data_IF_188903368062
#
_entry.id   IF_188903368062
#
_cell.length_a   1.000
_cell.length_b   1.000
_cell.length_c   1.000
_cell.angle_alpha   90.00
_cell.angle_beta   90.00
_cell.angle_gamma   90.00
#
_symmetry.space_group_name_H-M   'P 1'
#
loop_
_entity.id
_entity.type
_entity.pdbx_description
1 polymer ?
#
# COMPACT_ATOMS: atom_id res chain seq x y z
N UNK A 1 -20.12 8.92 0.20
CA UNK A 1 -20.09 8.14 1.42
C UNK A 1 -19.63 6.16 0.53
N UNK A 2 -18.93 5.66 1.20
CA UNK A 2 -18.36 4.23 0.78
C UNK A 2 -19.25 3.04 1.79
N UNK A 3 -20.55 2.54 1.35
CA UNK A 3 -20.90 1.51 2.59
C UNK A 3 -21.19 2.24 3.49
N UNK A 4 -21.73 3.37 3.55
CA UNK A 4 -22.51 3.94 4.78
C UNK A 4 -21.48 4.60 5.65
N UNK A 5 -20.64 4.65 5.13
CA UNK A 5 -19.27 5.42 5.76
C UNK A 5 -19.30 6.72 5.16
N UNK A 6 -18.49 7.59 5.40
CA UNK A 6 -17.61 8.74 5.11
C UNK A 6 -16.28 8.49 5.43
N UNK A 7 -15.68 9.15 3.87
CA UNK A 7 -14.35 8.88 3.54
C UNK A 7 -13.77 9.41 4.56
N UNK A 8 -13.97 10.58 5.23
CA UNK A 8 -12.76 10.43 6.44
C UNK A 8 -13.00 10.12 7.25
N UNK A 9 -13.91 9.08 7.78
CA UNK A 9 -14.28 7.93 8.67
C UNK A 9 -12.88 6.85 8.25
N UNK A 10 -13.09 6.58 6.95
CA UNK A 10 -11.63 5.79 6.51
C UNK A 10 -10.03 6.21 6.70
N UNK A 11 -9.87 7.40 6.49
CA UNK A 11 -8.75 7.98 6.65
C UNK A 11 -8.77 8.30 8.03
N UNK A 12 -9.48 8.36 8.57
CA UNK A 12 -8.94 8.76 10.09
C UNK A 12 -8.73 7.27 11.24
N UNK A 13 -10.19 6.43 10.21
CA UNK A 13 -9.09 4.61 10.93
C UNK A 13 -7.95 4.29 10.86
N UNK A 14 -7.45 5.00 9.54
CA UNK A 14 -6.02 4.18 9.09
C UNK A 14 -4.88 5.35 8.91
N UNK A 15 -4.88 6.42 9.12
CA UNK A 15 -4.03 8.04 9.43
C UNK A 15 -2.61 7.42 9.95
N UNK A 16 -2.70 6.52 10.61
CA UNK A 16 -0.99 5.95 11.66
C UNK A 16 -0.67 5.07 10.42
N UNK A 17 -0.87 4.53 9.78
CA UNK A 17 -0.53 3.58 8.60
C UNK A 17 -0.29 4.24 7.20
N UNK A 18 -1.05 5.23 7.04
CA UNK A 18 -1.14 5.96 5.97
C UNK A 18 0.01 6.99 5.97
N UNK A 19 0.47 7.22 7.26
CA UNK A 19 1.47 8.10 7.61
C UNK A 19 3.01 7.36 7.77
N UNK A 20 2.98 6.51 8.00
CA UNK A 20 4.01 5.24 8.35
C UNK A 20 4.35 4.80 6.58
N UNK A 21 3.41 4.32 5.74
CA UNK A 21 3.36 4.69 4.52
C UNK A 21 4.07 5.79 3.65
N UNK A 22 4.17 6.67 4.15
CA UNK A 22 4.29 7.74 3.65
C UNK A 22 5.28 8.47 3.69
N UNK A 23 5.48 8.03 5.26
CA UNK A 23 7.07 8.54 5.59
C UNK A 23 8.06 7.45 5.00
N UNK A 24 7.96 6.48 5.11
CA UNK A 24 9.08 5.55 4.56
C UNK A 24 8.89 5.58 2.91
N UNK A 25 8.14 5.56 1.79
CA UNK A 25 7.76 6.39 0.86
C UNK A 25 8.87 7.55 0.67
N UNK A 26 8.85 8.65 0.87
CA UNK A 26 8.79 9.29 0.74
C UNK A 26 10.92 9.86 1.36
N UNK A 27 10.83 8.98 2.33
CA UNK A 27 12.44 8.94 3.08
C UNK A 27 13.18 8.09 2.24
N UNK A 28 12.62 7.18 1.77
CA UNK A 28 13.39 6.35 -0.11
C UNK A 28 13.26 7.17 -0.91
N UNK A 29 12.69 8.02 -1.27
CA UNK A 29 13.28 9.12 -2.12
C UNK A 29 13.79 9.81 -2.33
N UNK A 30 13.81 10.62 -0.76
CA UNK A 30 14.83 11.69 -0.81
C UNK A 30 16.04 11.28 -0.07
N UNK A 31 16.68 9.69 0.73
CA UNK A 31 18.18 9.23 0.45
C UNK A 31 18.38 9.18 -0.76
N UNK A 32 17.34 8.27 -1.82
CA UNK A 32 17.94 7.81 -3.78
C UNK A 32 18.48 9.24 -4.28
N UNK A 33 17.49 10.58 -3.88
CA UNK A 33 17.91 11.86 -4.29
C UNK A 33 18.75 12.51 -3.63
N UNK A 34 19.31 12.29 -2.71
CA UNK A 34 20.62 12.01 -1.91
C UNK A 34 21.68 11.54 -2.22
N UNK A 35 21.99 10.48 -3.29
CA UNK A 35 22.89 9.65 -3.74
C UNK A 35 23.08 8.82 -3.11
N UNK A 36 22.30 8.02 -1.97
CA UNK A 36 22.61 7.15 -1.20
C UNK A 36 22.78 5.70 -2.30
N UNK A 37 23.21 4.78 -2.25
CA UNK A 37 23.33 3.82 -3.14
C UNK A 37 21.90 2.90 -2.99
N UNK A 38 20.84 2.03 -4.00
CA UNK A 38 19.71 1.65 -3.26
C UNK A 38 20.13 0.66 -3.15
N UNK A 39 20.97 -0.49 -2.52
CA UNK A 39 21.07 -1.43 -1.96
C UNK A 39 20.99 -1.31 -0.70
N UNK A 40 20.97 0.34 0.45
CA UNK A 40 21.03 0.69 0.90
C UNK A 40 19.88 0.76 1.92
N UNK A 41 18.97 2.08 0.28
CA UNK A 41 17.73 2.86 0.64
C UNK A 41 16.52 1.52 -0.07
N UNK A 42 16.79 0.05 -0.50
CA UNK A 42 15.70 -0.56 -0.66
C UNK A 42 15.18 -1.13 0.77
N UNK A 43 15.39 -1.01 1.57
CA UNK A 43 15.36 -1.59 2.99
C UNK A 43 14.08 -0.68 3.43
N UNK A 44 13.92 0.48 3.14
CA UNK A 44 12.38 1.21 2.91
C UNK A 44 11.30 1.04 2.29
N UNK A 45 11.47 -0.20 2.62
CA UNK A 45 9.83 -1.24 1.74
C UNK A 45 8.70 -0.59 1.86
N UNK A 46 7.27 0.03 1.40
CA UNK A 46 6.31 0.53 1.15
C UNK A 46 5.49 -0.90 1.58
N UNK A 47 6.12 -1.58 0.36
CA UNK A 47 5.18 -3.34 0.26
C UNK A 47 5.34 -3.80 1.77
N UNK A 48 6.46 -4.01 2.42
CA UNK A 48 6.60 -4.50 3.28
C UNK A 48 5.55 -4.04 4.45
N UNK A 49 5.12 -2.69 4.59
CA UNK A 49 4.79 -1.80 5.72
C UNK A 49 2.75 -1.91 5.23
N UNK A 50 3.14 -1.68 3.86
CA UNK A 50 1.65 -2.36 3.06
C UNK A 50 0.90 -3.78 3.57
N UNK A 51 1.97 -4.81 3.60
CA UNK A 51 0.99 -5.73 4.17
C UNK A 51 1.17 -5.83 5.55
N UNK A 52 1.97 -5.14 6.17
CA UNK A 52 2.01 -5.26 7.59
C UNK A 52 0.27 -4.33 7.76
N UNK A 53 -0.38 -3.17 7.27
CA UNK A 53 -1.27 -2.86 7.44
C UNK A 53 -2.34 -3.68 7.13
N UNK A 54 -2.28 -4.64 5.73
CA UNK A 54 -3.46 -4.90 5.52
C UNK A 54 -4.11 -6.19 6.31
N UNK A 55 -2.21 -7.03 6.84
CA UNK A 55 -2.80 -8.09 8.43
C UNK A 55 -3.39 -7.00 9.71
N UNK A 56 -2.98 -6.09 10.15
CA UNK A 56 -3.58 -5.35 10.91
C UNK A 56 -5.16 -4.89 10.58
N UNK A 57 -5.52 -4.51 9.27
CA UNK A 57 -6.72 -4.35 9.33
C UNK A 57 -7.50 -5.56 9.38
N UNK A 58 -7.45 -6.22 8.65
CA UNK A 58 -8.30 -7.67 8.65
C UNK A 58 -8.21 -8.05 10.46
N UNK A 59 -7.41 -7.53 11.18
CA UNK A 59 -8.37 -7.48 12.68
C UNK A 59 -8.93 -6.65 13.46
N UNK A 60 -8.11 -5.50 12.93
CA UNK A 60 -8.64 -4.65 13.47
C UNK A 60 -9.94 -3.82 13.13
N UNK A 61 -10.68 -4.02 11.81
CA UNK A 61 -11.97 -4.13 11.56
C UNK A 61 -13.26 -4.62 12.02
N UNK A 62 -12.68 -5.46 13.02
CA UNK A 62 -13.70 -6.40 13.50
C UNK A 62 -13.18 -5.87 15.35
N UNK A 63 -12.00 -6.07 15.58
CA UNK A 63 -12.04 -6.12 17.36
C UNK A 63 -12.01 -4.21 17.69
N UNK A 64 -12.17 -3.21 16.73
CA UNK A 64 -12.67 -2.11 16.60
C UNK A 64 -14.17 -1.37 16.02
N UNK A 65 -14.85 -2.82 16.17
CA UNK A 65 -15.95 -2.88 15.74
C UNK A 65 -16.11 -1.42 14.45
N UNK A 66 -15.15 -1.48 13.72
CA UNK A 66 -14.89 -0.24 12.29
C UNK A 66 -16.02 -1.09 11.30
N UNK A 67 -16.16 -2.50 11.19
CA UNK A 67 -17.01 -3.27 10.38
C UNK A 67 -16.80 -4.35 10.00
N UNK A 68 -17.26 -4.42 8.63
CA UNK A 68 -17.10 -6.11 8.31
C UNK A 68 -16.66 -5.88 6.47
N UNK A 69 -16.23 -7.19 6.08
CA UNK A 69 -15.28 -7.67 4.83
C UNK A 69 -15.33 -6.44 3.55
N UNK A 70 -16.87 -5.67 3.09
CA UNK A 70 -16.62 -4.66 2.35
C UNK A 70 -15.77 -3.58 2.39
N UNK A 71 -16.31 -3.33 4.31
CA UNK A 71 -15.04 -2.21 4.36
C UNK A 71 -13.34 -2.17 4.15
N UNK A 72 -12.92 -3.16 4.34
CA UNK A 72 -11.76 -3.65 3.51
C UNK A 72 -11.27 -2.68 2.34
N UNK A 73 -11.55 -3.37 1.71
CA UNK A 73 -11.70 -2.48 0.15
C UNK A 73 -11.11 -1.23 0.20
N UNK A 74 -12.14 -0.33 0.37
CA UNK A 74 -11.71 0.89 0.66
C UNK A 74 -10.45 1.54 1.82
N UNK A 75 -10.28 1.06 2.47
CA UNK A 75 -8.87 0.79 3.45
C UNK A 75 -7.76 0.71 2.63
N UNK A 76 -7.58 -0.74 1.89
CA UNK A 76 -6.36 -0.83 1.26
C UNK A 76 -6.46 -0.13 -0.21
N UNK A 77 -7.58 0.01 -0.72
CA UNK A 77 -7.83 0.93 -1.94
C UNK A 77 -6.47 2.33 -1.35
N UNK A 78 -6.72 2.95 -0.40
CA UNK A 78 -6.39 4.30 -0.17
C UNK A 78 -5.29 3.71 0.09
N UNK A 79 -4.79 2.74 0.89
CA UNK A 79 -3.16 2.59 1.18
C UNK A 79 -2.38 2.45 -0.43
N UNK A 80 -2.92 1.44 -1.45
CA UNK A 80 -2.47 1.70 -2.67
C UNK A 80 -2.59 2.99 -3.35
N UNK A 81 -3.74 3.58 -3.65
CA UNK A 81 -3.43 5.05 -4.29
C UNK A 81 -1.87 5.50 -3.65
N UNK A 82 -2.11 6.09 -2.12
CA UNK A 82 -0.94 6.35 -1.75
C UNK A 82 0.52 5.86 -2.19
N UNK A 83 0.65 4.66 -2.51
CA UNK A 83 2.32 4.46 -2.34
C UNK A 83 1.93 4.25 -3.59
N UNK A 84 0.80 4.39 -4.88
CA UNK A 84 1.31 4.31 -6.04
C UNK A 84 1.43 5.58 -6.70
N UNK A 85 0.88 6.35 -5.94
CA UNK A 85 1.40 8.38 -6.22
C UNK A 85 2.43 8.61 -5.93
N UNK A 86 3.17 7.84 -4.45
CA UNK A 86 4.54 8.10 -4.55
C UNK A 86 5.58 7.75 -5.69
N UNK A 87 5.22 6.46 -5.75
CA UNK A 87 5.87 5.47 -6.82
C UNK A 87 6.07 6.42 -8.20
N UNK A 88 4.47 6.72 -8.41
CA UNK A 88 4.46 7.64 -10.04
C UNK A 88 5.20 8.81 -9.79
N UNK A 89 4.96 9.64 -8.44
CA UNK A 89 5.71 10.88 -8.55
C UNK A 89 7.69 10.59 -8.88
N UNK A 90 8.39 9.40 -8.15
CA UNK A 90 9.32 9.47 -8.34
C UNK A 90 9.89 8.92 -9.81
N UNK A 91 8.92 8.50 -10.46
CA UNK A 91 8.91 7.82 -12.14
C UNK A 91 8.68 9.02 -12.82
N UNK A 92 7.49 10.04 -12.48
CA UNK A 92 7.99 11.28 -13.36
C UNK A 92 9.23 12.47 -12.68
N UNK A 93 9.83 12.31 -11.53
CA UNK A 93 11.35 13.47 -11.47
C UNK A 93 12.27 12.45 -12.89
N UNK A 94 12.53 11.29 -12.70
CA UNK A 94 13.12 10.39 -13.37
C UNK A 94 12.86 10.38 -14.77
N UNK A 95 11.59 10.83 -15.44
CA UNK A 95 11.21 11.37 -16.65
C UNK A 95 11.61 13.01 -16.68
N UNK A 96 11.45 13.68 -15.75
CA UNK A 96 12.53 15.02 -16.10
C UNK A 96 13.39 15.21 -15.62
N UNK A 97 14.68 13.92 -15.69
CA UNK A 97 16.34 13.50 -15.69
C UNK A 97 16.87 13.55 -14.53
N UNK A 98 16.12 13.65 -13.50
CA UNK A 98 16.79 12.67 -11.95
C UNK A 98 16.31 11.85 -11.63
N UNK A 99 17.26 10.76 -12.14
CA UNK A 99 17.45 9.69 -11.74
C UNK A 99 16.88 9.22 -10.29
N UNK A 100 16.15 7.95 -9.80
CA UNK A 100 16.00 7.83 -8.95
C UNK A 100 15.58 6.27 -8.16
N UNK A 101 15.44 5.95 -7.30
CA UNK A 101 15.53 4.31 -6.76
C UNK A 101 14.07 3.32 -7.70
N UNK A 102 12.63 4.70 -7.38
CA UNK A 102 11.29 4.12 -8.01
C UNK A 102 11.32 4.11 -9.80
N UNK A 103 12.41 4.51 -10.38
CA UNK A 103 12.79 4.42 -11.88
C UNK A 103 13.77 3.48 -12.20
N UNK A 104 14.64 2.57 -11.05
CA UNK A 104 15.34 1.97 -10.99
C UNK A 104 14.88 0.27 -11.74
N UNK A 105 15.57 -0.32 -12.65
CA UNK A 105 14.97 -1.30 -13.57
C UNK A 105 14.77 -2.66 -12.65
N UNK A 106 15.67 -2.56 -11.61
CA UNK A 106 15.66 -4.21 -10.50
C UNK A 106 14.02 -3.40 -9.55
N UNK A 107 13.85 -2.82 -9.24
CA UNK A 107 12.82 -2.69 -8.98
C UNK A 107 11.23 -2.34 -9.41
N UNK A 108 11.80 -2.66 -10.89
CA UNK A 108 10.04 -2.43 -11.42
C UNK A 108 9.42 -4.39 -12.20
N UNK A 109 8.00 -4.58 -11.51
CA UNK A 109 7.40 -5.88 -11.38
C UNK A 109 7.08 -6.06 -12.88
N UNK A 110 6.60 -7.47 -13.02
CA UNK A 110 6.16 -8.02 -14.23
C UNK A 110 4.27 -7.28 -14.28
N UNK A 111 3.94 -6.95 -15.19
CA UNK A 111 4.37 -7.36 -16.88
C UNK A 111 5.36 -6.43 -17.02
N UNK A 112 5.45 -4.73 -16.70
CA UNK A 112 6.74 -4.25 -17.28
C UNK A 112 8.02 -4.35 -16.39
N UNK A 113 8.21 -5.28 -15.79
CA UNK A 113 9.74 -5.68 -15.61
C UNK A 113 10.89 -5.10 -16.58
N UNK A 114 12.01 -4.53 -16.26
CA UNK A 114 12.78 -3.72 -17.07
C UNK A 114 12.33 -2.94 -18.09
N UNK A 115 11.22 -2.24 -18.05
CA UNK A 115 10.66 -1.61 -19.14
C UNK A 115 11.74 -0.43 -19.31
N UNK A 116 12.34 -0.01 -20.61
CA UNK A 116 12.83 0.75 -20.64
C UNK A 116 12.28 2.47 -20.94
N UNK A 117 10.77 2.04 -21.21
CA UNK A 117 9.64 3.07 -21.17
C UNK A 117 8.97 3.33 -19.35
N UNK A 118 9.63 4.47 -19.10
CA UNK A 118 9.17 4.92 -17.83
C UNK A 118 7.51 5.74 -18.08
N UNK A 119 6.89 6.03 -19.03
CA UNK A 119 5.62 6.09 -19.03
C UNK A 119 4.73 4.85 -19.16
N UNK A 120 5.43 3.86 -19.70
CA UNK A 120 4.54 2.39 -19.34
C UNK A 120 5.06 2.14 -17.98
N UNK A 121 5.57 2.10 -17.26
CA UNK A 121 6.15 2.11 -16.07
C UNK A 121 4.65 2.99 -15.26
N UNK A 122 4.91 4.23 -15.18
CA UNK A 122 3.86 4.58 -14.57
C UNK A 122 2.62 4.54 -14.73
N UNK A 123 2.03 4.20 -15.73
CA UNK A 123 0.68 3.91 -16.33
C UNK A 123 0.46 2.69 -15.87
N UNK A 124 1.65 1.54 -15.59
CA UNK A 124 1.45 0.41 -14.67
C UNK A 124 1.30 0.45 -13.25
N UNK A 125 1.53 1.57 -13.02
CA UNK A 125 1.24 1.85 -10.97
C UNK A 125 -0.09 2.35 -10.98
N UNK A 126 -0.36 2.99 -11.79
CA UNK A 126 -1.89 3.55 -12.10
C UNK A 126 -2.83 2.95 -12.24
N UNK A 127 -2.94 1.60 -12.83
CA UNK A 127 -3.71 0.29 -13.07
C UNK A 127 -3.69 -0.67 -12.59
N UNK A 128 -2.69 -1.61 -13.08
CA UNK A 128 -2.86 -3.02 -12.36
C UNK A 128 -2.13 -2.79 -10.72
N UNK A 129 -0.71 -2.16 -10.82
CA UNK A 129 -0.74 -1.43 -9.55
C UNK A 129 -1.80 -0.86 -8.24
N UNK A 130 -2.38 -0.60 -8.58
CA UNK A 130 -3.89 0.08 -7.35
C UNK A 130 -4.38 -1.31 -7.91
N UNK A 131 -4.98 -2.10 -8.75
CA UNK A 131 -6.50 -2.53 -9.04
C UNK A 131 -5.54 -3.95 -8.01
N UNK A 132 -4.48 -5.00 -8.25
CA UNK A 132 -4.04 -6.17 -8.66
C UNK A 132 -3.65 -6.48 -6.96
N UNK A 133 -3.09 -4.97 -6.22
CA UNK A 133 -2.95 -5.40 -4.77
C UNK A 133 -4.00 -4.69 -4.01
N UNK A 134 -5.07 -4.52 -4.31
CA UNK A 134 -6.15 -4.21 -3.67
C UNK A 134 -6.95 -4.92 -3.28
N UNK A 135 -7.36 -6.00 -4.18
CA UNK A 135 -8.01 -7.09 -4.84
C UNK A 135 -7.04 -8.73 -3.68
N UNK A 136 -5.93 -8.71 -3.79
CA UNK A 136 -5.18 -9.52 -3.38
C UNK A 136 -4.95 -9.03 -1.81
N UNK A 137 -4.74 -7.89 -1.54
CA UNK A 137 -5.12 -7.25 0.04
C UNK A 137 -6.31 -7.77 0.42
N UNK A 138 -7.42 -7.68 -0.57
CA UNK A 138 -8.50 -7.51 0.53
C UNK A 138 -9.25 -9.23 0.05
N UNK A 139 -8.24 -9.95 -0.10
CA UNK A 139 -8.34 -11.56 0.24
C UNK A 139 -8.22 -12.25 1.02
N UNK A 140 -7.02 -11.43 1.39
CA UNK A 140 -5.63 -11.70 2.58
C UNK A 140 -6.75 -11.24 3.93
N UNK A 141 -6.67 -9.83 3.97
CA UNK A 141 -7.31 -9.33 5.09
C UNK A 141 -8.77 -9.70 5.66
N UNK A 142 -9.33 -10.15 4.43
CA UNK A 142 -10.84 -10.95 4.46
C UNK A 142 -10.50 -12.13 5.02
N UNK A 143 -9.52 -13.28 5.26
CA UNK A 143 -8.65 -14.56 5.22
C UNK A 143 -8.98 -14.15 6.58
N UNK A 144 -7.99 -12.82 7.31
CA UNK A 144 -7.33 -12.66 8.67
C UNK A 144 -8.75 -12.32 9.60
N UNK A 145 -9.72 -11.80 8.97
CA UNK A 145 -11.03 -10.52 9.15
C UNK A 145 -11.72 -12.20 10.24
N UNK A 146 -11.88 -13.36 9.06
CA UNK A 146 -12.47 -14.64 9.31
C UNK A 146 -11.62 -15.20 10.26
N UNK A 147 -10.79 -15.83 10.58
CA UNK A 147 -9.89 -15.87 11.55
C UNK A 147 -9.80 -15.97 12.88
N UNK A 148 -10.03 -13.64 12.90
CA UNK A 148 -10.34 -13.23 13.78
C UNK A 148 -11.34 -13.24 14.79
N UNK A 149 -12.51 -13.74 13.40
CA UNK A 149 -13.81 -13.47 14.17
C UNK A 149 -14.01 -15.12 14.97
N UNK A 150 -13.87 -16.08 14.23
CA UNK A 150 -13.70 -17.44 14.49
C UNK A 150 -12.81 -17.20 16.17
N UNK A 151 -11.49 -16.90 16.34
CA UNK A 151 -10.90 -16.92 17.36
C UNK A 151 -11.70 -16.42 18.72
N UNK A 152 -12.33 -15.31 18.32
CA UNK A 152 -12.97 -14.07 19.21
C UNK A 152 -14.65 -14.67 19.48
N UNK A 153 -15.31 -15.35 18.83
CA UNK A 153 -16.14 -15.90 19.30
C UNK A 153 -16.07 -17.63 20.45
N UNK A 154 -15.00 -18.01 20.00
CA UNK A 154 -14.67 -19.09 21.50
C UNK A 154 -14.43 -18.18 22.62
N UNK A 155 -14.03 -17.17 22.54
CA UNK A 155 -13.16 -16.99 23.82
C UNK A 155 -14.47 -16.10 24.61
N UNK A 156 -15.74 -16.20 24.09
CA UNK A 156 -16.69 -15.49 24.70
C UNK A 156 -17.82 -16.91 25.10
N UNK A 157 -17.40 -18.31 24.84
CA UNK A 157 -18.26 -19.23 24.99
C UNK A 157 -17.68 -20.03 26.32
N UNK A 158 -16.83 -19.54 26.52
CA UNK A 158 -15.66 -20.14 27.43
C UNK A 158 -15.81 -19.81 28.60
#
# INVERSE_FOLDING_TARGET
MIFGKRISEYLRFQRVWLAVLAAVGLARLGLSLAGLPDRTVMWLSMTVVGWAAIFYYGVAVHTRGFGSYRHLVPLILFQMVLVQSIAVFGILLAIAGVPNIYAAPEFSGPPFARSTNQWTHALAHLTIGIVVPTLLGWGVASLVLLITKAVTRRSVVV
#
